data_IF_191498212938
#
_entry.id   IF_191498212938
#
_cell.length_a   1.000
_cell.length_b   1.000
_cell.length_c   1.000
_cell.angle_alpha   90.00
_cell.angle_beta   90.00
_cell.angle_gamma   90.00
#
_symmetry.space_group_name_H-M   'P 1'
#
loop_
_entity.id
_entity.type
_entity.pdbx_description
1 polymer ?
#
# COMPACT_ATOMS: atom_id res chain seq x y z
N UNK A 1 6.38 -21.32 -11.38
CA UNK A 1 5.44 -21.67 -10.63
C UNK A 1 4.88 -20.26 -10.02
N UNK A 2 3.80 -20.71 -9.91
CA UNK A 2 2.45 -19.23 -10.03
C UNK A 2 2.71 -18.66 -8.50
N UNK A 3 2.51 -17.05 -8.11
CA UNK A 3 2.28 -16.90 -7.05
C UNK A 3 1.33 -17.32 -6.26
N UNK A 4 0.59 -17.33 -4.97
CA UNK A 4 -0.61 -17.06 -4.51
C UNK A 4 -1.31 -15.88 -5.08
N UNK A 5 -2.18 -15.81 -4.74
CA UNK A 5 -3.45 -14.77 -5.39
C UNK A 5 -4.26 -13.95 -4.36
N UNK A 6 -3.89 -12.57 -3.75
CA UNK A 6 -4.99 -12.07 -3.05
C UNK A 6 -5.76 -10.97 -4.20
N UNK A 7 -6.97 -10.72 -3.02
CA UNK A 7 -8.06 -9.31 -3.59
C UNK A 7 -7.22 -8.33 -3.27
N UNK A 8 -8.10 -7.34 -4.26
CA UNK A 8 -6.92 -5.64 -3.29
C UNK A 8 -7.46 -5.28 -2.12
N UNK A 9 -8.73 -5.73 -1.68
CA UNK A 9 -9.46 -5.70 -0.27
C UNK A 9 -8.33 -6.17 0.61
N UNK A 10 -7.64 -7.38 0.47
CA UNK A 10 -6.46 -8.35 1.39
C UNK A 10 -5.24 -7.89 0.90
N UNK A 11 -4.97 -7.22 -0.05
CA UNK A 11 -3.65 -6.41 -0.14
C UNK A 11 -3.28 -5.18 0.88
N UNK A 12 -4.41 -4.21 1.12
CA UNK A 12 -4.79 -3.02 1.24
C UNK A 12 -4.45 -3.72 3.38
N UNK A 13 -5.32 -4.43 3.01
CA UNK A 13 -5.06 -4.83 4.97
C UNK A 13 -4.10 -4.95 5.27
N UNK A 14 -3.15 -5.62 4.46
CA UNK A 14 -2.10 -6.72 4.72
C UNK A 14 -0.89 -5.28 5.02
N UNK A 15 -0.70 -4.34 3.78
CA UNK A 15 -0.49 -2.99 4.07
C UNK A 15 -0.41 -2.06 5.42
N UNK A 16 -2.09 -2.22 5.76
CA UNK A 16 -1.93 -1.38 6.70
C UNK A 16 -1.66 -1.52 8.03
N UNK A 17 -1.93 -2.80 8.16
CA UNK A 17 -1.21 -3.97 9.20
C UNK A 17 0.38 -3.43 9.20
N UNK A 18 1.03 -3.57 8.51
CA UNK A 18 2.38 -3.33 8.28
C UNK A 18 2.82 -1.86 8.55
N UNK A 19 2.28 -0.82 8.06
CA UNK A 19 2.29 0.54 8.30
C UNK A 19 2.23 0.95 9.62
N UNK A 20 0.96 0.07 10.43
CA UNK A 20 1.21 0.40 11.85
C UNK A 20 2.10 0.29 12.75
N UNK A 21 2.58 -0.81 12.29
CA UNK A 21 4.10 -1.60 12.72
C UNK A 21 5.23 -0.82 12.67
N UNK A 22 5.35 -0.20 11.29
CA UNK A 22 6.49 0.61 10.98
C UNK A 22 6.55 2.09 11.25
N UNK A 23 5.56 2.44 10.65
CA UNK A 23 5.24 4.05 10.58
C UNK A 23 4.45 4.29 11.56
N UNK A 24 4.16 6.28 11.61
CA UNK A 24 3.00 6.46 11.92
C UNK A 24 2.24 7.39 11.12
N UNK A 25 1.14 6.68 10.56
CA UNK A 25 0.41 7.31 9.43
C UNK A 25 -0.36 8.10 9.45
N UNK A 26 -0.79 9.24 9.04
CA UNK A 26 -1.77 10.52 9.22
C UNK A 26 -3.02 9.70 9.39
N UNK A 27 -4.31 10.15 9.77
CA UNK A 27 -5.17 9.94 9.69
C UNK A 27 -5.78 10.44 8.08
N UNK A 28 -6.89 9.70 7.65
CA UNK A 28 -6.99 10.76 6.43
C UNK A 28 -6.73 10.35 5.15
N UNK A 29 -5.39 9.08 5.18
CA UNK A 29 -4.80 8.65 3.74
C UNK A 29 -5.66 7.52 3.84
N UNK A 30 -6.02 7.09 2.28
CA UNK A 30 -6.66 6.52 2.00
C UNK A 30 -5.24 5.66 1.16
N UNK A 31 -6.01 4.36 1.32
CA UNK A 31 -4.76 2.99 0.31
C UNK A 31 -5.41 2.50 -0.83
N UNK A 32 -5.31 2.13 -1.81
CA UNK A 32 -5.54 1.82 -3.25
C UNK A 32 -4.82 0.64 -3.72
N UNK A 33 -5.57 -0.12 -4.75
CA UNK A 33 -3.99 -0.70 -5.41
C UNK A 33 -4.62 -0.43 -6.95
N UNK A 34 -3.65 -0.07 -7.46
CA UNK A 34 -3.21 -0.01 -9.08
C UNK A 34 -2.94 -1.06 -10.25
N UNK A 35 -3.84 -1.74 -10.81
CA UNK A 35 -3.26 -2.70 -11.56
C UNK A 35 -2.77 -2.24 -13.10
N UNK A 36 -1.79 -3.05 -13.44
CA UNK A 36 -1.55 -2.45 -15.01
C UNK A 36 -0.71 -4.02 -15.61
N UNK A 37 -1.19 -4.46 -16.22
CA UNK A 37 -0.49 -5.43 -17.04
C UNK A 37 -0.69 -6.63 -16.23
N UNK A 38 0.88 -7.04 -16.20
CA UNK A 38 1.03 -8.43 -15.01
C UNK A 38 1.45 -7.91 -13.74
N UNK A 39 0.97 -6.90 -13.46
CA UNK A 39 2.14 -5.82 -12.24
C UNK A 39 0.73 -5.34 -11.56
N UNK A 40 0.98 -4.83 -10.07
CA UNK A 40 -0.03 -3.81 -9.22
C UNK A 40 0.96 -3.37 -8.56
N UNK A 41 0.34 -2.33 -7.89
CA UNK A 41 1.26 -1.52 -7.04
C UNK A 41 0.40 -0.64 -5.90
N UNK A 42 0.34 -0.33 -4.71
CA UNK A 42 -0.08 0.33 -3.86
C UNK A 42 0.11 1.94 -4.00
N UNK A 43 -1.06 2.66 -4.12
CA UNK A 43 -1.21 3.70 -4.29
C UNK A 43 -2.14 4.92 -2.89
N UNK A 44 -1.34 6.12 -2.47
CA UNK A 44 -1.97 6.54 -1.21
C UNK A 44 -2.58 7.91 -2.02
N UNK A 45 -3.17 8.01 -1.26
CA UNK A 45 -4.19 9.24 -1.41
C UNK A 45 -4.74 9.96 -0.21
N UNK A 46 -4.75 11.48 -0.23
CA UNK A 46 -4.91 12.44 1.23
C UNK A 46 -5.05 13.40 0.33
N UNK A 47 -6.07 14.17 1.90
CA UNK A 47 -6.31 15.56 1.33
C UNK A 47 -4.73 16.41 1.21
N UNK A 48 -5.06 17.79 0.74
CA UNK A 48 -3.83 18.43 1.04
C UNK A 48 -3.75 18.41 2.76
N UNK A 49 -4.69 18.65 3.71
CA UNK A 49 -4.37 18.81 4.87
C UNK A 49 -3.80 17.22 5.24
N UNK A 50 -3.88 16.66 4.84
CA UNK A 50 -2.83 15.41 5.53
C UNK A 50 -2.23 15.30 4.75
N UNK A 51 -1.78 15.29 3.44
CA UNK A 51 -0.72 15.39 2.72
C UNK A 51 0.38 16.23 3.07
N UNK A 52 0.39 17.19 3.91
CA UNK A 52 1.33 18.18 4.86
C UNK A 52 1.30 18.08 6.16
N UNK A 53 0.99 16.88 6.62
CA UNK A 53 1.37 16.45 8.15
C UNK A 53 2.68 15.36 8.07
N UNK A 54 3.24 15.79 9.42
CA UNK A 54 4.42 15.27 9.50
C UNK A 54 4.39 13.48 9.05
N UNK A 55 5.39 12.91 9.07
CA UNK A 55 4.77 11.65 9.06
C UNK A 55 4.35 11.16 7.75
N UNK A 56 3.76 12.38 6.19
CA UNK A 56 2.66 11.52 5.45
C UNK A 56 3.79 11.05 4.42
N UNK A 57 5.07 11.64 4.27
CA UNK A 57 6.54 11.22 2.94
C UNK A 57 6.60 9.82 3.89
N UNK A 58 7.29 9.66 5.09
CA UNK A 58 7.37 8.27 5.18
C UNK A 58 6.96 7.06 5.05
N UNK A 59 4.89 7.49 5.60
CA UNK A 59 4.26 6.37 5.47
C UNK A 59 4.43 6.17 4.08
N UNK A 60 3.83 7.05 3.13
CA UNK A 60 4.19 7.02 1.62
C UNK A 60 5.49 5.86 1.39
N UNK A 61 6.58 6.23 1.98
CA UNK A 61 7.76 5.78 1.24
C UNK A 61 7.68 4.29 1.89
N UNK A 62 7.44 4.02 2.89
CA UNK A 62 6.51 2.42 3.88
C UNK A 62 6.04 1.45 3.08
N UNK A 63 4.83 2.39 2.29
CA UNK A 63 4.13 2.17 1.69
C UNK A 63 4.42 1.09 0.01
N UNK A 64 5.27 1.90 -0.54
CA UNK A 64 6.21 1.52 -1.53
C UNK A 64 6.99 0.38 -1.63
N UNK A 65 7.88 0.49 -0.37
CA UNK A 65 8.46 -1.09 0.31
C UNK A 65 7.78 -2.22 0.47
N UNK A 66 6.71 -2.13 1.53
CA UNK A 66 5.52 -2.74 1.19
C UNK A 66 5.16 -3.12 0.32
N UNK A 67 4.65 -2.30 -0.55
CA UNK A 67 4.51 -2.85 -1.95
C UNK A 67 5.33 -3.73 -2.95
N UNK A 68 6.54 -3.27 -2.64
CA UNK A 68 7.59 -3.98 -3.26
C UNK A 68 7.74 -5.38 -2.67
N UNK A 69 7.62 -5.26 -2.25
CA UNK A 69 7.76 -6.98 -0.75
C UNK A 69 6.61 -7.92 -1.28
N UNK A 70 5.30 -7.29 -1.05
CA UNK A 70 4.12 -7.90 -1.37
C UNK A 70 4.14 -8.59 -2.81
N UNK A 71 4.54 -7.42 -3.51
CA UNK A 71 4.24 -8.06 -5.28
C UNK A 71 5.24 -8.96 -5.21
N UNK A 72 6.24 -9.13 -4.90
CA UNK A 72 7.48 -10.72 -5.12
C UNK A 72 6.84 -11.31 -4.64
N UNK A 73 5.99 -11.75 -3.81
CA UNK A 73 5.31 -12.85 -3.00
C UNK A 73 3.80 -13.43 -3.40
N UNK A 74 2.74 -12.07 -3.75
CA UNK A 74 1.61 -12.43 -4.22
C UNK A 74 1.35 -11.96 -5.71
N UNK A 75 0.19 -12.17 -6.63
CA UNK A 75 -0.65 -11.35 -7.23
C UNK A 75 -1.94 -11.26 -7.08
N UNK A 76 -2.01 -9.87 -8.02
CA UNK A 76 -3.46 -9.40 -7.65
C UNK A 76 -4.83 -9.64 -8.06
N UNK A 77 -6.13 -10.21 -7.21
CA UNK A 77 -7.11 -11.13 -8.46
C UNK A 77 -7.58 -9.76 -8.53
N UNK A 78 -7.35 -9.19 -9.79
CA UNK A 78 -8.37 -7.97 -10.54
C UNK A 78 -10.03 -8.66 -11.02
#
# INVERSE_FOLDING_TARGET
>A
MTKPTKTEAELVAMAIEELKVHADCPEGMTISVLTWGDSWEFRAKADAGTASKPGYPECVAMLVQIGDHLRKQYDVKG
#
